data_IF_026746382522
#
_entry.id   IF_026746382522
#
_cell.length_a   1.000
_cell.length_b   1.000
_cell.length_c   1.000
_cell.angle_alpha   90.00
_cell.angle_beta   90.00
_cell.angle_gamma   90.00
#
_symmetry.space_group_name_H-M   'P 1'
#
loop_
_entity.id
_entity.type
_entity.pdbx_description
1 polymer ?
#
# COMPACT_ATOMS: atom_id res chain seq x y z
N UNK A 1 -15.49 -12.32 -12.17
CA UNK A 1 -14.78 -11.82 -10.75
C UNK A 1 -16.08 -11.75 -9.61
N UNK A 2 -16.51 -11.97 -8.92
CA UNK A 2 -17.91 -11.83 -8.67
C UNK A 2 -17.76 -10.58 -7.75
N UNK A 3 -19.23 -9.69 -7.69
CA UNK A 3 -18.88 -8.47 -6.79
C UNK A 3 -19.18 -8.68 -5.72
N UNK A 4 -19.57 -9.58 -5.08
CA UNK A 4 -19.58 -10.10 -3.51
C UNK A 4 -18.15 -9.83 -2.44
N UNK A 5 -17.12 -10.27 -3.52
CA UNK A 5 -15.79 -10.29 -3.03
C UNK A 5 -15.55 -8.91 -3.35
N UNK A 6 -15.66 -8.53 -4.09
CA UNK A 6 -15.21 -6.78 -4.42
C UNK A 6 -15.82 -6.10 -3.04
N UNK A 7 -17.03 -6.37 -3.05
CA UNK A 7 -18.03 -5.67 -1.39
C UNK A 7 -17.13 -6.04 -0.10
N UNK A 8 -16.55 -7.24 0.24
CA UNK A 8 -16.25 -7.66 1.08
C UNK A 8 -14.65 -7.61 1.42
N UNK A 9 -13.87 -6.93 0.37
CA UNK A 9 -12.72 -6.28 0.49
C UNK A 9 -12.17 -4.94 0.53
N UNK A 10 -13.57 -4.00 0.14
CA UNK A 10 -13.62 -2.55 0.78
C UNK A 10 -14.05 -2.43 1.71
N UNK A 11 -14.94 -3.16 2.03
CA UNK A 11 -15.49 -2.88 3.83
C UNK A 11 -14.64 -3.27 4.77
N UNK A 12 -13.17 -4.21 4.44
CA UNK A 12 -12.57 -4.07 5.38
C UNK A 12 -11.51 -2.84 5.42
N UNK A 13 -11.26 -1.75 4.90
CA UNK A 13 -10.41 -0.63 3.94
C UNK A 13 -11.64 0.50 5.08
N UNK A 14 -12.44 0.42 4.83
CA UNK A 14 -13.01 1.44 5.73
C UNK A 14 -13.60 1.26 7.49
N UNK A 15 -13.36 2.66 7.86
CA UNK A 15 -13.29 2.84 9.05
C UNK A 15 -13.99 2.41 9.57
N UNK A 16 -14.43 1.81 11.20
CA UNK A 16 -15.82 1.54 11.65
C UNK A 16 -16.36 2.87 12.07
N UNK A 17 -17.25 2.98 11.44
CA UNK A 17 -18.72 4.04 11.60
C UNK A 17 -18.85 4.75 10.37
N UNK A 18 -18.23 4.48 9.34
CA UNK A 18 -18.05 5.02 7.63
C UNK A 18 -19.26 4.45 7.26
N UNK A 19 -20.24 3.81 7.61
CA UNK A 19 -21.69 3.35 6.69
C UNK A 19 -22.65 4.51 6.13
N UNK A 20 -22.90 4.27 5.38
CA UNK A 20 -23.94 5.60 4.73
C UNK A 20 -23.38 6.82 4.67
N UNK A 21 -22.47 6.58 3.35
CA UNK A 21 -22.18 7.93 2.53
C UNK A 21 -22.81 7.25 0.99
N UNK A 22 -23.85 8.19 0.49
CA UNK A 22 -24.44 7.96 -0.54
C UNK A 22 -23.62 8.00 -1.93
N UNK A 23 -23.84 6.80 -2.96
CA UNK A 23 -22.95 6.93 -4.16
C UNK A 23 -23.15 8.15 -5.00
N UNK A 24 -22.53 9.43 -4.41
CA UNK A 24 -22.88 10.35 -5.55
C UNK A 24 -22.10 11.68 -4.87
N UNK A 25 -21.03 11.90 -5.72
CA UNK A 25 -20.89 13.81 -6.24
C UNK A 25 -19.40 13.96 -6.68
N UNK A 26 -19.20 13.57 -7.68
CA UNK A 26 -18.56 14.51 -8.72
C UNK A 26 -16.55 14.07 -8.29
N UNK A 27 -16.28 13.31 -9.27
CA UNK A 27 -15.23 13.51 -9.91
C UNK A 27 -14.84 14.94 -10.54
N UNK A 28 -14.24 15.86 -9.73
CA UNK A 28 -13.54 16.80 -9.83
C UNK A 28 -12.05 17.04 -11.03
N UNK A 29 -12.84 16.61 -11.78
CA UNK A 29 -12.19 16.94 -13.66
C UNK A 29 -11.77 18.02 -13.01
N UNK A 30 -10.48 18.82 -12.63
CA UNK A 30 -9.90 20.01 -12.79
C UNK A 30 -9.54 20.25 -14.44
N UNK A 31 -10.30 20.65 -15.14
CA UNK A 31 -9.53 21.37 -16.44
C UNK A 31 -9.06 22.66 -15.63
N UNK A 32 -8.51 23.41 -16.30
CA UNK A 32 -7.85 24.93 -16.13
C UNK A 32 -8.27 25.27 -17.26
N UNK A 33 -9.44 26.23 -17.31
CA UNK A 33 -9.60 27.09 -18.52
C UNK A 33 -10.10 28.58 -17.92
N UNK A 34 -9.34 29.40 -18.35
CA UNK A 34 -9.35 30.70 -18.36
C UNK A 34 -9.28 31.70 -17.43
N UNK A 35 -8.18 31.97 -16.99
CA UNK A 35 -7.51 33.47 -17.03
C UNK A 35 -6.34 34.09 -17.72
N UNK A 36 -6.34 34.57 -18.69
CA UNK A 36 -6.66 36.34 -18.57
C UNK A 36 -5.36 36.88 -18.38
N UNK A 37 -4.60 36.84 -19.52
CA UNK A 37 -3.79 38.22 -20.14
C UNK A 37 -2.42 38.68 -18.80
N UNK A 38 -1.55 37.39 -18.23
CA UNK A 38 -0.21 38.61 -17.98
C UNK A 38 0.68 38.57 -19.19
N UNK A 39 0.84 39.85 -19.11
CA UNK A 39 1.66 40.99 -19.97
C UNK A 39 3.34 40.62 -19.94
N UNK A 40 3.65 39.09 -20.14
CA UNK A 40 5.05 39.36 -19.63
C UNK A 40 5.62 40.44 -20.57
N UNK A 41 6.60 41.42 -20.27
CA UNK A 41 6.90 42.24 -21.04
C UNK A 41 8.01 41.21 -22.14
N UNK A 42 8.34 41.68 -23.69
CA UNK A 42 9.23 41.29 -24.63
C UNK A 42 10.50 41.95 -24.33
N UNK A 43 11.18 40.85 -23.10
CA UNK A 43 12.68 41.13 -23.41
C UNK A 43 13.28 41.31 -24.45
N UNK A 44 13.33 42.66 -25.01
CA UNK A 44 14.19 42.89 -26.87
C UNK A 44 15.46 42.18 -26.60
N UNK A 45 15.40 41.02 -27.26
CA UNK A 45 16.99 40.57 -27.79
C UNK A 45 16.85 40.25 -29.31
N UNK A 46 17.68 41.33 -29.76
CA UNK A 46 17.67 41.45 -30.99
C UNK A 46 19.64 41.59 -30.54
N UNK A 47 20.65 40.66 -30.98
CA UNK A 47 21.05 40.63 -32.11
C UNK A 47 21.47 40.02 -33.08
N UNK A 48 21.63 40.07 -34.31
CA UNK A 48 22.79 39.68 -35.13
C UNK A 48 21.94 38.97 -36.66
N UNK A 49 21.94 39.40 -37.37
CA UNK A 49 22.04 39.09 -38.88
C UNK A 49 22.01 37.94 -39.32
N UNK A 50 20.62 37.66 -39.84
CA UNK A 50 20.69 36.24 -41.02
C UNK A 50 20.51 37.41 -42.28
N UNK A 51 21.84 37.97 -42.89
CA UNK A 51 21.67 38.48 -44.04
C UNK A 51 21.49 37.15 -45.10
N UNK A 52 20.28 37.13 -46.11
CA UNK A 52 20.00 36.22 -46.77
C UNK A 52 20.69 36.54 -47.82
N UNK A 53 21.99 35.94 -48.05
CA UNK A 53 22.82 35.98 -49.33
C UNK A 53 22.39 34.65 -50.80
N UNK A 54 21.09 34.22 -50.73
CA UNK A 54 20.84 33.72 -51.40
C UNK A 54 19.47 34.10 -51.73
N UNK A 55 18.70 34.69 -52.59
CA UNK A 55 17.17 35.21 -52.92
C UNK A 55 16.02 33.72 -52.51
N UNK A 56 15.61 34.01 -50.78
CA UNK A 56 14.48 33.14 -50.71
C UNK A 56 14.87 32.12 -49.68
N UNK A 57 16.59 32.10 -49.32
CA UNK A 57 16.81 30.67 -48.60
C UNK A 57 17.15 31.05 -47.21
N UNK A 58 16.43 30.79 -45.61
CA UNK A 58 16.30 31.17 -44.69
C UNK A 58 17.25 30.07 -44.23
N UNK A 59 19.12 30.49 -43.72
CA UNK A 59 20.13 30.00 -43.14
C UNK A 59 19.45 29.11 -41.79
N UNK A 60 19.03 28.31 -41.71
CA UNK A 60 18.90 27.48 -39.95
C UNK A 60 20.57 27.38 -39.66
N UNK A 61 20.45 27.60 -38.51
CA UNK A 61 21.66 27.41 -37.46
C UNK A 61 21.74 25.96 -37.10
N UNK A 62 22.70 25.30 -37.32
CA UNK A 62 23.13 23.86 -37.12
C UNK A 62 22.66 23.97 -36.07
N UNK A 63 23.23 24.87 -34.59
CA UNK A 63 22.58 24.80 -33.24
C UNK A 63 21.36 24.41 -32.89
N UNK A 64 20.71 25.33 -34.03
CA UNK A 64 19.59 25.24 -33.61
C UNK A 64 18.21 24.11 -33.55
N UNK A 65 19.14 23.30 -35.16
CA UNK A 65 18.12 22.42 -35.90
C UNK A 65 19.09 20.95 -34.35
N UNK A 66 20.08 21.06 -34.31
CA UNK A 66 20.21 20.05 -33.21
C UNK A 66 19.86 20.02 -31.87
N UNK A 67 19.26 21.14 -31.06
CA UNK A 67 18.25 21.20 -30.21
C UNK A 67 16.90 21.25 -30.07
N UNK A 68 16.71 21.19 -31.01
CA UNK A 68 15.38 20.56 -31.75
C UNK A 68 15.21 19.14 -31.87
N UNK A 69 16.03 18.43 -32.19
CA UNK A 69 16.43 16.92 -32.52
C UNK A 69 16.90 15.96 -31.38
N UNK A 70 17.48 16.77 -30.48
CA UNK A 70 17.72 16.72 -29.28
C UNK A 70 17.53 15.14 -28.95
N UNK A 71 17.70 13.92 -28.34
CA UNK A 71 16.77 13.19 -27.49
C UNK A 71 16.32 13.43 -26.09
N UNK A 72 15.05 13.71 -26.01
CA UNK A 72 14.76 13.70 -24.21
C UNK A 72 15.86 13.16 -23.82
N UNK A 73 16.14 13.50 -22.27
CA UNK A 73 17.14 12.51 -21.19
C UNK A 73 15.96 12.84 -20.07
N UNK A 74 15.36 11.05 -20.35
CA UNK A 74 14.35 11.04 -19.03
C UNK A 74 14.94 10.42 -17.70
N UNK A 75 16.51 10.22 -17.64
CA UNK A 75 17.19 9.61 -16.02
C UNK A 75 16.90 10.29 -14.97
N UNK A 76 16.14 11.37 -14.83
CA UNK A 76 15.48 12.07 -13.62
C UNK A 76 14.65 11.51 -12.96
N UNK A 77 13.85 11.56 -13.97
CA UNK A 77 12.06 11.37 -14.21
C UNK A 77 12.20 9.93 -14.19
N UNK A 78 13.01 8.98 -14.39
CA UNK A 78 13.05 7.33 -14.68
C UNK A 78 13.73 7.06 -12.85
N UNK A 79 14.47 7.81 -12.74
CA UNK A 79 15.26 7.72 -11.12
C UNK A 79 14.10 7.98 -10.04
N UNK A 80 13.04 9.43 -10.37
CA UNK A 80 12.43 9.92 -9.75
C UNK A 80 11.26 9.02 -9.36
N UNK A 81 10.94 8.71 -10.46
CA UNK A 81 9.81 7.45 -10.17
C UNK A 81 10.08 5.78 -10.15
N UNK A 82 11.37 5.86 -10.13
CA UNK A 82 12.14 3.99 -9.31
C UNK A 82 11.98 4.27 -7.36
N UNK A 83 12.55 5.69 -7.49
CA UNK A 83 12.63 6.07 -6.23
C UNK A 83 11.46 6.73 -5.40
N UNK A 84 10.46 6.60 -6.19
CA UNK A 84 8.99 7.06 -5.77
C UNK A 84 8.67 6.45 -4.58
N UNK A 85 8.94 5.13 -4.07
CA UNK A 85 8.78 4.86 -3.28
C UNK A 85 8.36 3.32 -3.14
N UNK A 86 8.70 2.24 -2.10
CA UNK A 86 8.44 1.51 -1.56
C UNK A 86 7.29 2.40 -1.04
N UNK A 87 6.15 1.54 -1.06
CA UNK A 87 4.56 1.87 -0.61
C UNK A 87 5.03 0.78 1.58
N UNK A 88 5.60 1.53 2.38
CA UNK A 88 4.66 0.11 3.49
C UNK A 88 3.19 0.87 3.95
N UNK A 89 2.49 -0.05 3.35
CA UNK A 89 1.08 -0.03 4.14
C UNK A 89 1.17 0.06 5.41
N UNK A 90 0.58 1.23 6.17
CA UNK A 90 -0.08 1.44 7.22
C UNK A 90 0.00 -0.10 7.73
N UNK A 91 0.53 -0.15 9.67
CA UNK A 91 0.71 -1.25 9.71
C UNK A 91 -0.58 -1.95 10.27
N UNK A 92 -1.53 -1.16 10.49
CA UNK A 92 -2.92 -1.37 11.20
C UNK A 92 -3.95 -1.78 9.97
N UNK A 93 -3.46 -1.96 8.79
CA UNK A 93 -4.55 -2.28 7.71
C UNK A 93 -3.33 -3.44 7.02
N UNK A 94 -2.13 -3.99 7.62
CA UNK A 94 -1.64 -5.09 6.86
C UNK A 94 -1.94 -6.01 8.52
N UNK A 95 -1.94 -5.67 9.32
CA UNK A 95 -2.40 -6.52 10.66
C UNK A 95 -4.54 -7.38 10.02
N UNK A 96 -4.95 -6.01 9.87
CA UNK A 96 -6.52 -6.46 9.81
C UNK A 96 -6.47 -7.22 8.07
N UNK A 97 -5.56 -7.41 7.13
CA UNK A 97 -5.43 -8.18 6.21
C UNK A 97 -4.88 -9.27 6.76
N UNK A 98 -4.17 -9.63 7.34
CA UNK A 98 -3.57 -10.81 8.05
C UNK A 98 -4.82 -11.49 8.48
N UNK A 99 -5.13 -10.40 10.35
CA UNK A 99 -6.44 -11.40 10.88
C UNK A 99 -7.34 -12.07 9.63
N UNK A 100 -7.67 -11.28 8.31
CA UNK A 100 -9.21 -11.92 7.76
C UNK A 100 -8.60 -13.11 6.96
N UNK A 101 -7.29 -13.03 6.83
CA UNK A 101 -6.56 -14.33 6.03
C UNK A 101 -6.13 -15.48 6.90
N UNK A 102 -5.83 -15.12 7.91
CA UNK A 102 -5.44 -16.14 9.50
C UNK A 102 -7.03 -17.47 9.35
N UNK A 103 -6.74 -18.45 9.87
CA UNK A 103 -7.25 -19.32 9.50
C UNK A 103 -7.76 -20.20 8.28
N UNK A 104 -7.98 -19.65 7.41
CA UNK A 104 -8.22 -20.59 5.81
C UNK A 104 -7.14 -21.65 5.74
N UNK A 105 -5.89 -21.24 6.13
CA UNK A 105 -4.93 -22.84 6.12
C UNK A 105 -4.45 -23.16 7.79
N UNK A 106 -4.32 -24.68 7.94
CA UNK A 106 -4.18 -24.68 8.98
C UNK A 106 -2.97 -24.24 9.74
N UNK A 107 -1.73 -23.88 8.68
CA UNK A 107 -1.03 -23.79 9.45
C UNK A 107 -0.56 -21.97 10.31
N UNK A 108 -1.90 -21.10 9.47
CA UNK A 108 -2.13 -19.66 9.48
C UNK A 108 -3.18 -19.70 11.01
N UNK A 109 -3.62 -21.03 11.73
CA UNK A 109 -4.35 -20.64 12.72
C UNK A 109 -3.57 -20.24 13.95
N UNK A 110 -3.96 -19.69 14.54
CA UNK A 110 -3.43 -19.43 16.20
C UNK A 110 -3.39 -20.97 16.35
N UNK A 111 -2.27 -21.05 18.16
CA UNK A 111 -1.99 -21.90 18.43
C UNK A 111 -3.58 -21.96 19.14
N UNK A 112 -4.68 -22.75 19.57
CA UNK A 112 -5.79 -22.94 20.14
C UNK A 112 -5.44 -23.42 21.60
N UNK A 113 -5.16 -22.46 22.58
CA UNK A 113 -4.63 -22.47 24.13
C UNK A 113 -5.65 -23.72 24.45
N UNK A 114 -5.06 -24.90 24.27
CA UNK A 114 -6.30 -25.90 25.04
C UNK A 114 -5.66 -25.80 26.34
N UNK A 115 -6.50 -25.56 27.19
CA UNK A 115 -6.07 -25.56 28.56
C UNK A 115 -5.88 -26.95 28.93
N UNK A 116 -4.76 -26.86 29.58
CA UNK A 116 -4.33 -28.44 29.59
C UNK A 116 -5.12 -28.90 30.69
N UNK A 117 -5.63 -30.55 30.30
CA UNK A 117 -6.78 -30.51 30.98
C UNK A 117 -5.69 -31.18 32.01
N UNK A 118 -6.04 -30.53 33.71
CA UNK A 118 -5.69 -31.33 34.98
C UNK A 118 -5.62 -32.71 34.53
N UNK A 119 -4.65 -32.97 35.30
CA UNK A 119 -4.20 -34.47 35.36
C UNK A 119 -6.00 -35.40 36.43
N UNK A 120 -6.23 -36.07 35.30
CA UNK A 120 -7.05 -36.68 35.72
C UNK A 120 -7.01 -37.13 37.40
N UNK A 121 -7.85 -36.68 38.25
CA UNK A 121 -6.98 -37.24 39.98
C UNK A 121 -6.58 -38.86 39.61
N UNK A 122 -5.85 -39.41 40.20
CA UNK A 122 -5.85 -41.27 40.65
C UNK A 122 -7.60 -40.77 41.43
N UNK A 123 -8.09 -42.45 41.18
CA UNK A 123 -9.37 -42.89 42.43
C UNK A 123 -8.50 -42.81 43.31
N UNK A 124 -7.34 -43.59 43.44
CA UNK A 124 -6.99 -43.30 45.10
C UNK A 124 -6.27 -42.59 45.20
N UNK A 125 -6.57 -42.12 46.27
CA UNK A 125 -5.81 -41.05 47.35
C UNK A 125 -4.57 -41.84 48.00
N UNK A 126 -4.00 -40.75 48.72
CA UNK A 126 -2.69 -41.02 49.44
C UNK A 126 -3.45 -41.42 50.84
N UNK A 127 -4.57 -40.90 51.30
CA UNK A 127 -5.21 -41.74 52.24
C UNK A 127 -5.75 -43.11 52.51
N UNK A 128 -6.02 -43.28 50.89
CA UNK A 128 -6.31 -44.67 50.78
C UNK A 128 -5.05 -45.50 50.89
N UNK A 129 -3.78 -45.20 50.55
CA UNK A 129 -2.82 -46.55 50.41
C UNK A 129 -2.35 -46.50 51.86
N UNK A 130 -2.51 -45.30 52.98
CA UNK A 130 -2.46 -45.26 54.27
C UNK A 130 -3.46 -46.08 54.88
N UNK A 131 -4.54 -46.54 54.27
CA UNK A 131 -5.23 -47.52 55.29
C UNK A 131 -5.42 -49.00 54.72
N UNK A 132 -4.77 -49.26 53.36
CA UNK A 132 -4.00 -50.36 52.78
C UNK A 132 -3.22 -50.68 53.43
N UNK A 133 -1.66 -50.38 53.26
CA UNK A 133 -0.55 -50.46 54.54
C UNK A 133 -1.18 -50.56 56.02
N UNK A 134 -1.63 -50.04 56.93
CA UNK A 134 -2.50 -50.43 58.15
C UNK A 134 -2.93 -51.78 58.21
N UNK A 135 -3.99 -52.02 57.08
CA UNK A 135 -5.29 -53.18 57.44
C UNK A 135 -4.14 -54.23 56.42
N UNK A 136 -3.31 -54.14 55.89
CA UNK A 136 -2.34 -55.47 55.38
C UNK A 136 -1.11 -55.27 55.77
N UNK A 137 -0.28 -54.67 56.67
CA UNK A 137 0.99 -54.97 57.36
C UNK A 137 1.15 -55.02 58.60
N UNK A 138 -0.55 -54.62 59.16
CA UNK A 138 -0.60 -54.43 60.57
C UNK A 138 0.54 -53.92 61.43
N UNK A 139 1.42 -53.11 61.31
CA UNK A 139 1.90 -52.59 62.26
C UNK A 139 1.84 -51.61 63.59
N UNK A 140 2.38 -52.39 64.79
CA UNK A 140 1.82 -51.84 65.83
C UNK A 140 2.08 -50.17 65.55
#
# INVERSE_FOLDING_TARGET
MSASLLRRGLELLEAPGQGDAPPGLQRERDDPRAAGAARRRKVAQHPGRNKATVKGRVMKSAIEEYHKKKPVNHLTANLKYMLKGRFVANKAITEQVLAQNRGRKSKDQPPKKAAKKKPEGTVFTEEDFRKFEREYFGRP
#
